data_IF_832055734752
#
_entry.id   IF_832055734752
#
_cell.length_a   1.000
_cell.length_b   1.000
_cell.length_c   1.000
_cell.angle_alpha   90.00
_cell.angle_beta   90.00
_cell.angle_gamma   90.00
#
_symmetry.space_group_name_H-M   'P 1'
#
loop_
_entity.id
_entity.type
_entity.pdbx_description
1 polymer ?
#
# COMPACT_ATOMS: atom_id res chain seq x y z
N UNK A 1 -21.56 -14.47 11.71
CA UNK A 1 -21.63 -14.17 13.11
C UNK A 1 -21.87 -12.52 12.80
N UNK A 2 -22.16 -11.52 13.50
CA UNK A 2 -22.53 -10.28 13.50
C UNK A 2 -20.86 -9.21 14.17
N UNK A 3 -21.01 -8.06 13.21
CA UNK A 3 -20.33 -6.39 14.29
C UNK A 3 -20.33 -6.62 15.69
N UNK A 4 -21.65 -6.68 15.99
CA UNK A 4 -21.66 -6.42 17.28
C UNK A 4 -21.06 -7.83 18.34
N UNK A 5 -21.63 -9.01 17.88
CA UNK A 5 -20.20 -9.87 18.59
C UNK A 5 -18.78 -9.92 18.54
N UNK A 6 -18.61 -9.18 17.44
CA UNK A 6 -16.86 -8.92 17.11
C UNK A 6 -16.25 -7.65 18.05
N UNK A 7 -17.19 -6.80 17.98
CA UNK A 7 -17.07 -5.48 18.87
C UNK A 7 -16.88 -6.34 20.59
N UNK A 8 -17.82 -6.93 20.91
CA UNK A 8 -18.20 -7.48 22.39
C UNK A 8 -16.52 -8.21 22.53
N UNK A 9 -16.18 -9.28 22.04
CA UNK A 9 -15.36 -10.07 22.09
C UNK A 9 -13.97 -9.11 22.13
N UNK A 10 -13.67 -8.25 21.19
CA UNK A 10 -12.39 -7.20 21.38
C UNK A 10 -12.19 -6.32 22.63
N UNK A 11 -13.31 -6.04 22.80
CA UNK A 11 -13.95 -4.99 24.23
C UNK A 11 -13.65 -6.03 25.39
N UNK A 12 -13.73 -7.45 25.51
CA UNK A 12 -13.53 -8.06 26.73
C UNK A 12 -12.27 -8.76 26.83
N UNK A 13 -11.91 -8.91 25.32
CA UNK A 13 -10.27 -8.91 25.49
C UNK A 13 -9.17 -8.72 26.77
N UNK A 14 -8.28 -9.05 27.50
CA UNK A 14 -7.55 -9.03 28.56
C UNK A 14 -6.48 -8.83 28.46
N UNK A 15 -5.38 -7.81 28.85
CA UNK A 15 -3.64 -7.60 28.01
C UNK A 15 -3.36 -8.62 29.04
N UNK A 16 -2.06 -9.76 28.18
CA UNK A 16 -1.61 -10.76 28.69
C UNK A 16 -0.10 -10.38 28.88
N UNK A 17 -0.38 -8.92 29.98
CA UNK A 17 0.54 -8.64 30.52
C UNK A 17 1.99 -7.90 29.71
N UNK A 18 1.98 -7.63 28.59
CA UNK A 18 3.12 -7.37 28.05
C UNK A 18 2.48 -5.59 28.36
N UNK A 19 3.82 -4.79 28.78
CA UNK A 19 3.66 -3.67 28.43
C UNK A 19 3.66 -2.85 27.07
N UNK A 20 2.45 -2.05 26.85
CA UNK A 20 2.34 -1.80 25.46
C UNK A 20 1.55 -2.76 24.89
N UNK A 21 1.23 -3.48 25.06
CA UNK A 21 0.08 -4.29 23.93
C UNK A 21 -0.96 -3.62 23.49
N UNK A 22 -1.45 -3.50 22.09
CA UNK A 22 -2.49 -2.58 20.91
C UNK A 22 -3.19 -3.57 20.30
N UNK A 23 -3.18 -4.60 20.94
CA UNK A 23 -4.13 -6.27 20.33
C UNK A 23 -5.85 -5.16 20.18
N UNK A 24 -6.22 -4.33 20.89
CA UNK A 24 -7.24 -4.04 21.41
C UNK A 24 -7.56 -3.17 20.28
N UNK A 25 -6.32 -2.04 20.27
CA UNK A 25 -6.56 -0.96 19.62
C UNK A 25 -5.79 -1.19 18.09
N UNK A 26 -5.78 -2.45 17.42
CA UNK A 26 -5.28 -2.85 16.22
C UNK A 26 -6.37 -3.64 15.85
N UNK A 27 -7.08 -4.56 16.30
CA UNK A 27 -8.66 -5.02 15.96
C UNK A 27 -9.72 -3.74 15.87
N UNK A 28 -10.12 -3.16 16.73
CA UNK A 28 -11.04 -2.03 16.61
C UNK A 28 -10.60 -0.83 15.31
N UNK A 29 -9.08 -0.51 15.31
CA UNK A 29 -9.12 0.11 13.93
C UNK A 29 -9.09 -0.59 12.72
N UNK A 30 -8.85 -1.79 12.62
CA UNK A 30 -9.05 -2.90 10.89
C UNK A 30 -10.42 -2.86 10.89
N UNK A 31 -11.29 -3.22 11.91
CA UNK A 31 -12.95 -3.03 11.81
C UNK A 31 -13.22 -1.68 10.88
N UNK A 32 -13.12 -0.67 11.62
CA UNK A 32 -13.64 0.66 11.69
C UNK A 32 -12.48 1.05 9.93
N UNK A 33 -11.47 0.84 9.82
CA UNK A 33 -11.12 1.59 8.63
C UNK A 33 -10.49 0.30 7.16
N UNK A 34 -10.87 -0.81 7.78
CA UNK A 34 -10.75 -1.21 6.25
C UNK A 34 -11.51 -0.43 5.31
N UNK A 35 -10.51 -0.36 4.16
CA UNK A 35 -11.58 0.67 2.87
C UNK A 35 -12.54 0.11 1.95
N UNK A 36 -12.67 -1.09 1.81
CA UNK A 36 -13.89 -1.78 1.63
C UNK A 36 -14.78 -2.53 1.80
N UNK A 37 -16.11 -2.96 1.79
CA UNK A 37 -17.16 -3.15 2.84
C UNK A 37 -16.43 -4.75 2.47
N UNK A 38 -16.13 -5.37 1.62
CA UNK A 38 -15.47 -6.48 2.13
C UNK A 38 -14.24 -6.82 2.71
N UNK A 39 -13.79 -5.70 2.92
CA UNK A 39 -12.56 -5.63 3.81
C UNK A 39 -12.82 -5.42 5.31
N UNK A 40 -13.82 -4.86 5.92
CA UNK A 40 -14.70 -4.77 6.68
C UNK A 40 -15.41 -5.68 7.20
N UNK A 41 -16.03 -6.65 6.69
CA UNK A 41 -16.62 -8.09 6.65
C UNK A 41 -15.28 -9.01 6.73
N UNK A 42 -14.42 -9.03 5.64
CA UNK A 42 -13.61 -10.11 6.44
C UNK A 42 -13.05 -9.76 7.53
N UNK A 43 -12.40 -8.53 8.07
CA UNK A 43 -11.79 -8.20 9.79
C UNK A 43 -12.94 -8.92 10.99
N UNK A 44 -14.55 -8.17 10.22
CA UNK A 44 -15.23 -8.87 11.66
C UNK A 44 -15.12 -10.90 11.30
N UNK A 45 -15.33 -11.24 10.03
CA UNK A 45 -15.04 -12.49 10.31
C UNK A 45 -14.17 -13.30 10.86
N UNK A 46 -12.63 -12.58 11.01
CA UNK A 46 -11.60 -12.98 11.53
C UNK A 46 -11.68 -12.78 12.83
N UNK A 47 -11.90 -11.93 13.60
CA UNK A 47 -12.14 -11.69 14.85
C UNK A 47 -13.18 -12.32 15.73
N UNK A 48 -14.44 -12.96 14.62
CA UNK A 48 -16.24 -13.47 15.25
C UNK A 48 -14.95 -14.92 15.23
N UNK A 49 -14.19 -15.66 14.68
CA UNK A 49 -13.21 -16.44 14.47
C UNK A 49 -12.57 -16.90 15.32
N UNK A 50 -12.13 -16.13 16.23
CA UNK A 50 -10.70 -16.25 17.29
C UNK A 50 -11.72 -16.79 18.93
N UNK A 51 -10.94 -17.62 19.20
CA UNK A 51 -12.34 -18.55 20.45
C UNK A 51 -11.45 -17.88 21.96
N UNK A 52 -10.49 -17.22 21.74
CA UNK A 52 -10.01 -16.67 22.82
C UNK A 52 -8.90 -15.55 22.70
N UNK A 53 -8.31 -14.94 23.82
CA UNK A 53 -7.30 -13.99 23.56
C UNK A 53 -6.08 -14.01 22.79
N UNK A 54 -5.64 -15.34 23.29
CA UNK A 54 -4.54 -15.83 22.72
C UNK A 54 -4.37 -15.98 20.85
N UNK A 55 -5.62 -16.19 20.84
CA UNK A 55 -6.17 -15.68 19.27
C UNK A 55 -6.07 -14.49 18.65
N UNK A 56 -6.78 -13.34 19.46
CA UNK A 56 -6.87 -12.50 19.02
C UNK A 56 -6.01 -11.54 19.00
N UNK A 57 -4.72 -11.35 20.33
CA UNK A 57 -3.41 -11.44 20.28
C UNK A 57 -2.63 -11.64 18.80
N UNK A 58 -3.34 -12.84 18.53
CA UNK A 58 -1.99 -13.16 17.43
C UNK A 58 -2.38 -12.87 16.04
N UNK A 59 -3.94 -12.58 16.05
CA UNK A 59 -4.48 -11.75 14.81
C UNK A 59 -4.20 -10.72 14.30
N UNK A 60 -4.50 -9.74 15.87
CA UNK A 60 -3.38 -8.40 15.54
C UNK A 60 -2.14 -8.36 15.52
N UNK A 61 -1.26 -9.38 15.54
CA UNK A 61 0.34 -9.21 15.64
C UNK A 61 0.83 -9.59 14.08
N UNK A 62 -0.71 -10.85 13.50
CA UNK A 62 -0.55 -11.06 11.77
C UNK A 62 -0.82 -9.97 11.08
N UNK A 63 -1.40 -8.68 11.33
CA UNK A 63 -2.05 -7.66 10.33
C UNK A 63 -1.07 -6.17 11.26
N UNK A 64 -0.46 -6.33 12.10
CA UNK A 64 0.91 -5.98 12.58
C UNK A 64 1.94 -6.05 11.58
N UNK A 65 2.24 -7.44 11.52
CA UNK A 65 3.64 -7.55 11.25
C UNK A 65 3.26 -8.03 9.29
N UNK A 66 1.90 -8.16 8.73
CA UNK A 66 1.63 -8.34 7.39
C UNK A 66 0.99 -6.97 6.75
N UNK A 67 0.88 -5.89 7.42
CA UNK A 67 -0.01 -5.28 6.53
C UNK A 67 0.73 -3.61 7.32
N UNK A 68 0.08 -3.40 8.49
CA UNK A 68 0.92 -2.22 9.21
C UNK A 68 2.29 -2.27 9.35
N UNK A 69 3.13 -2.56 9.71
CA UNK A 69 4.98 -2.46 9.48
C UNK A 69 5.23 -2.55 8.28
N UNK A 70 4.79 -3.68 7.53
CA UNK A 70 5.45 -3.57 6.13
C UNK A 70 5.31 -1.91 5.04
N UNK A 71 4.31 -1.72 5.23
CA UNK A 71 3.59 -0.36 4.40
C UNK A 71 4.85 1.06 5.29
N UNK A 72 4.40 0.69 6.56
CA UNK A 72 5.49 1.78 7.88
C UNK A 72 7.04 2.22 7.44
N UNK A 73 7.60 0.54 7.10
CA UNK A 73 9.04 0.35 6.67
C UNK A 73 9.18 0.58 5.46
N UNK A 74 10.09 1.74 4.86
CA UNK A 74 10.11 2.05 3.55
C UNK A 74 10.81 1.23 3.33
N UNK A 75 11.48 -0.08 3.18
CA UNK A 75 12.30 -0.88 2.37
C UNK A 75 13.24 -1.73 3.22
N UNK A 76 12.78 -2.84 3.60
CA UNK A 76 13.96 -3.83 4.01
C UNK A 76 14.21 -4.18 5.29
N UNK A 77 13.04 -3.71 5.95
CA UNK A 77 13.26 -4.10 7.85
C UNK A 77 11.92 -4.57 8.49
N UNK A 78 11.07 -5.36 7.63
CA UNK A 78 10.48 -5.93 8.18
C UNK A 78 10.25 -7.24 8.64
N UNK A 79 9.30 -6.93 9.83
CA UNK A 79 9.86 -8.81 10.56
C UNK A 79 9.20 -9.88 9.73
N UNK A 80 9.48 -11.19 10.34
CA UNK A 80 8.76 -12.35 9.87
C UNK A 80 7.33 -11.65 10.05
N UNK A 81 6.82 -11.92 9.06
CA UNK A 81 4.92 -12.08 9.57
C UNK A 81 4.38 -13.27 10.44
N UNK A 82 4.03 -13.02 11.09
CA UNK A 82 3.54 -13.88 12.38
C UNK A 82 2.66 -15.24 12.37
N UNK A 83 2.86 -16.25 12.65
CA UNK A 83 2.04 -17.97 12.12
C UNK A 83 0.85 -17.34 13.09
N UNK A 84 -0.56 -17.06 12.19
CA UNK A 84 -1.72 -17.73 13.14
C UNK A 84 -2.14 -18.54 12.22
N UNK A 85 -2.56 -19.12 12.92
CA UNK A 85 -3.58 -20.41 12.65
C UNK A 85 -5.30 -19.61 12.40
N UNK A 86 -5.61 -19.20 10.71
CA UNK A 86 -6.12 -18.54 10.63
C UNK A 86 -7.34 -19.17 10.48
N UNK A 87 -8.87 -18.82 9.97
CA UNK A 87 -10.13 -19.70 9.36
C UNK A 87 -9.27 -20.58 7.67
N UNK A 88 -9.64 -21.76 7.60
CA UNK A 88 -9.41 -22.55 6.40
C UNK A 88 -9.00 -21.80 5.42
N UNK A 89 -9.44 -20.25 5.02
CA UNK A 89 -9.64 -19.47 3.74
C UNK A 89 -8.44 -19.06 3.76
N UNK A 90 -7.74 -18.44 4.85
CA UNK A 90 -6.42 -17.89 4.90
C UNK A 90 -5.12 -18.65 4.40
N UNK A 91 -5.04 -19.98 4.98
CA UNK A 91 -4.23 -20.71 4.77
C UNK A 91 -4.12 -21.13 3.13
N UNK A 92 -5.37 -21.34 2.84
CA UNK A 92 -5.36 -21.76 1.13
C UNK A 92 -5.20 -20.09 0.27
N UNK A 93 -5.79 -19.53 0.73
CA UNK A 93 -4.92 -18.07 0.13
C UNK A 93 -3.35 -17.87 0.12
N UNK A 94 -2.86 -18.17 1.53
CA UNK A 94 -1.36 -18.09 1.43
C UNK A 94 -1.00 -18.96 1.00
N UNK A 95 -0.90 -20.65 0.66
CA UNK A 95 -0.80 -21.62 -0.24
C UNK A 95 -0.84 -21.26 -1.77
N UNK A 96 -2.01 -20.84 -2.60
CA UNK A 96 -2.44 -19.77 -3.70
C UNK A 96 -1.32 -18.91 -3.94
N UNK A 97 -1.14 -17.44 -2.93
CA UNK A 97 -0.29 -16.82 -3.28
C UNK A 97 1.51 -17.15 -3.97
N UNK A 98 1.68 -18.10 -2.85
CA UNK A 98 2.87 -18.43 -3.05
C UNK A 98 3.32 -19.06 -4.79
N UNK A 99 2.45 -19.99 -5.71
CA UNK A 99 2.49 -20.04 -6.58
C UNK A 99 2.16 -18.56 -7.66
N UNK A 100 1.71 -17.99 -7.25
CA UNK A 100 1.37 -16.70 -8.21
C UNK A 100 2.91 -15.59 -8.43
N UNK A 101 3.46 -15.94 -6.76
CA UNK A 101 4.36 -14.40 -6.95
C UNK A 101 5.55 -15.22 -7.66
N UNK A 102 6.30 -13.90 -7.91
CA UNK A 102 7.38 -13.95 -8.97
C UNK A 102 8.40 -13.08 -8.35
N UNK A 103 9.72 -13.72 -8.45
CA UNK A 103 10.73 -13.30 -7.84
C UNK A 103 11.18 -11.86 -8.40
N UNK A 104 11.61 -10.62 -8.14
CA UNK A 104 11.79 -9.74 -8.36
C UNK A 104 13.06 -9.05 -7.94
N UNK A 105 13.55 -8.47 -9.41
CA UNK A 105 14.70 -7.52 -9.18
C UNK A 105 14.48 -6.39 -9.37
N UNK A 106 15.34 -4.97 -9.31
CA UNK A 106 15.50 -3.53 -9.51
C UNK A 106 15.53 -4.15 -10.95
N UNK A 107 14.47 -3.10 -11.69
CA UNK A 107 14.72 -2.58 -12.57
C UNK A 107 15.04 -1.46 -13.20
N UNK A 108 16.29 -1.28 -13.55
CA UNK A 108 17.44 -0.16 -14.20
C UNK A 108 16.08 1.07 -15.20
N UNK A 109 15.48 0.24 -15.96
CA UNK A 109 14.50 1.36 -16.47
C UNK A 109 13.20 1.62 -16.15
N UNK A 110 12.87 0.95 -15.26
CA UNK A 110 11.48 1.48 -14.57
C UNK A 110 11.43 3.09 -14.15
N UNK A 111 12.68 3.45 -13.86
CA UNK A 111 12.22 4.95 -13.65
C UNK A 111 11.49 5.82 -14.59
N UNK A 112 12.50 5.52 -15.80
CA UNK A 112 12.53 6.18 -17.29
C UNK A 112 10.99 5.86 -18.36
N UNK A 113 10.32 4.74 -17.72
CA UNK A 113 9.13 4.71 -18.19
C UNK A 113 8.13 5.25 -17.33
N UNK A 114 8.24 5.37 -16.09
CA UNK A 114 7.28 6.33 -14.86
C UNK A 114 7.40 7.37 -15.19
N UNK A 115 8.74 8.04 -15.63
CA UNK A 115 8.80 9.50 -15.58
C UNK A 115 8.32 9.69 -17.12
N UNK A 116 8.07 8.84 -18.05
CA UNK A 116 7.73 9.37 -19.45
C UNK A 116 5.99 9.28 -19.38
N UNK A 117 5.24 8.69 -18.50
CA UNK A 117 3.82 8.40 -18.51
C UNK A 117 3.45 9.64 -17.75
N UNK A 118 4.61 10.35 -16.58
CA UNK A 118 3.87 11.02 -15.91
C UNK A 118 4.25 12.58 -16.21
N UNK A 119 4.68 12.54 -17.55
CA UNK A 119 5.07 13.83 -18.24
C UNK A 119 6.78 14.40 -17.24
N UNK A 120 7.36 13.58 -17.01
CA UNK A 120 8.53 14.31 -16.23
C UNK A 120 8.51 14.85 -14.94
N UNK A 121 7.24 14.22 -14.58
CA UNK A 121 6.45 15.51 -13.39
C UNK A 121 6.64 14.76 -11.97
N UNK A 122 6.67 15.23 -10.98
CA UNK A 122 6.00 14.88 -9.93
C UNK A 122 4.79 15.09 -9.66
N UNK A 123 3.42 14.25 -9.70
CA UNK A 123 2.14 13.94 -9.87
C UNK A 123 1.93 14.50 -8.41
N UNK A 124 2.05 14.95 -7.83
CA UNK A 124 1.67 15.90 -6.88
C UNK A 124 1.72 17.24 -7.01
N UNK A 125 2.96 17.97 -7.31
CA UNK A 125 3.51 19.13 -7.43
C UNK A 125 3.79 19.48 -8.23
N UNK A 126 3.81 18.70 -9.36
CA UNK A 126 4.00 19.31 -10.67
C UNK A 126 5.49 19.80 -11.05
N UNK A 127 5.90 20.02 -10.37
CA UNK A 127 7.76 19.94 -10.21
C UNK A 127 8.26 19.21 -11.13
N UNK A 128 9.02 19.60 -12.14
CA UNK A 128 9.77 18.84 -13.48
C UNK A 128 11.27 17.99 -13.13
N UNK A 129 11.56 16.90 -13.68
CA UNK A 129 12.56 15.98 -13.08
C UNK A 129 13.53 16.86 -14.05
N UNK A 130 14.92 17.31 -13.72
CA UNK A 130 16.02 17.46 -14.15
C UNK A 130 16.36 16.68 -15.34
N UNK A 131 15.88 16.16 -15.93
CA UNK A 131 16.24 14.79 -16.91
C UNK A 131 15.55 15.56 -18.77
N UNK A 132 14.54 16.26 -18.22
CA UNK A 132 13.95 17.11 -18.92
C UNK A 132 14.61 18.44 -19.44
N UNK A 133 15.48 18.67 -18.81
CA UNK A 133 16.82 19.92 -19.29
C UNK A 133 18.01 19.20 -20.38
N UNK A 134 17.74 18.10 -20.69
CA UNK A 134 18.34 17.31 -21.40
C UNK A 134 17.96 17.76 -22.47
N UNK A 135 16.43 17.96 -22.68
CA UNK A 135 15.58 18.18 -24.35
C UNK A 135 15.75 19.47 -24.51
N UNK A 136 16.78 19.95 -25.47
CA UNK A 136 16.58 21.64 -25.84
C UNK A 136 15.76 22.34 -26.14
N UNK A 137 14.31 21.60 -26.42
CA UNK A 137 12.99 22.44 -26.08
C UNK A 137 12.40 23.12 -24.77
N UNK A 138 13.06 21.80 -23.93
CA UNK A 138 12.44 22.36 -22.29
C UNK A 138 13.09 23.32 -21.66
N UNK A 139 14.48 22.96 -22.27
CA UNK A 139 15.46 23.72 -21.17
C UNK A 139 15.13 25.54 -21.27
N UNK A 140 14.93 25.80 -23.32
CA UNK A 140 14.29 27.20 -23.29
C UNK A 140 13.51 27.74 -22.23
N UNK A 141 12.59 26.84 -21.84
CA UNK A 141 11.42 27.77 -21.30
C UNK A 141 11.73 28.09 -19.82
N UNK A 142 12.78 28.12 -19.29
CA UNK A 142 13.64 29.62 -18.41
C UNK A 142 12.53 28.77 -16.74
N UNK A 143 11.76 27.87 -16.65
CA UNK A 143 11.21 27.84 -15.51
C UNK A 143 12.07 26.62 -13.92
N UNK A 144 12.28 27.71 -13.02
CA UNK A 144 12.89 27.11 -11.94
C UNK A 144 11.47 26.55 -10.95
N UNK A 145 12.13 25.64 -10.19
CA UNK A 145 12.96 24.74 -10.09
C UNK A 145 12.59 23.21 -10.36
N UNK A 146 13.77 22.47 -11.14
CA UNK A 146 14.11 21.21 -11.17
C UNK A 146 14.36 20.76 -10.11
N UNK A 147 13.53 19.71 -9.37
CA UNK A 147 13.75 18.95 -8.29
C UNK A 147 14.34 17.27 -8.88
N UNK A 148 15.13 16.59 -8.43
CA UNK A 148 15.37 14.80 -8.48
C UNK A 148 13.79 14.57 -7.86
N UNK A 149 13.35 13.37 -8.76
CA UNK A 149 12.22 12.58 -8.92
C UNK A 149 12.54 11.29 -8.21
N UNK A 150 11.27 10.86 -7.79
CA UNK A 150 11.58 8.83 -7.41
C UNK A 150 10.67 8.25 -7.79
N UNK A 151 10.59 7.32 -8.31
CA UNK A 151 9.73 6.15 -8.91
C UNK A 151 9.03 5.85 -7.49
N UNK A 152 8.39 5.91 -7.26
CA UNK A 152 8.03 5.62 -5.81
C UNK A 152 6.58 4.42 -6.18
N UNK A 153 6.53 3.17 -5.25
CA UNK A 153 5.68 2.01 -5.38
C UNK A 153 4.66 2.88 -4.55
N UNK A 154 3.29 2.44 -5.33
CA UNK A 154 2.34 2.58 -4.52
C UNK A 154 2.04 1.58 -3.06
N UNK A 155 2.16 0.15 -3.67
CA UNK A 155 2.44 -1.33 -3.07
C UNK A 155 3.91 -1.23 -2.75
N UNK A 156 4.39 -1.33 -1.73
CA UNK A 156 6.07 -1.57 -1.77
C UNK A 156 6.50 -2.54 -2.58
N UNK A 157 7.95 -2.00 -3.09
CA UNK A 157 8.90 -3.12 -3.98
C UNK A 157 8.76 -4.64 -2.86
N UNK A 158 9.37 -4.24 -1.67
CA UNK A 158 9.48 -5.32 -0.84
C UNK A 158 8.84 -6.30 -0.20
N UNK A 159 7.38 -6.23 -1.04
CA UNK A 159 6.61 -7.36 -0.42
C UNK A 159 6.34 -8.19 -1.30
N UNK A 160 7.18 -8.29 -2.48
CA UNK A 160 7.40 -9.43 -3.49
C UNK A 160 8.98 -10.09 -3.26
N UNK A 161 9.28 -11.27 -3.49
CA UNK A 161 9.73 -11.90 -2.83
C UNK A 161 10.80 -11.69 -3.71
N UNK A 162 12.65 -11.22 -2.95
CA UNK A 162 14.17 -10.61 -3.77
C UNK A 162 14.47 -11.93 -4.15
N UNK A 163 13.88 -13.21 -3.78
CA UNK A 163 14.77 -14.67 -3.97
C UNK A 163 13.69 -15.80 -3.77
N UNK A 164 14.49 -16.40 -4.11
CA UNK A 164 13.62 -18.08 -4.74
C UNK A 164 13.55 -18.67 -3.28
N UNK A 165 14.61 -18.06 -2.27
CA UNK A 165 13.84 -18.66 -0.63
C UNK A 165 12.89 -19.16 -0.40
N UNK A 166 12.57 -20.25 0.10
CA UNK A 166 10.86 -20.44 0.33
C UNK A 166 10.57 -19.62 2.05
N UNK A 167 11.12 -19.49 2.69
CA UNK A 167 11.28 -18.42 3.75
C UNK A 167 11.07 -16.69 3.16
N UNK A 168 11.00 -16.25 1.70
CA UNK A 168 11.33 -14.70 1.70
C UNK A 168 9.70 -15.17 0.91
N UNK A 169 9.71 -16.31 0.14
CA UNK A 169 8.29 -16.13 -0.62
C UNK A 169 6.83 -16.63 0.35
N UNK A 170 6.96 -17.21 1.23
CA UNK A 170 6.59 -17.71 2.53
C UNK A 170 5.89 -16.02 3.04
N UNK A 171 6.80 -15.09 3.43
CA UNK A 171 6.78 -14.08 4.20
C UNK A 171 5.98 -12.99 3.07
N UNK A 172 6.43 -13.16 2.28
CA UNK A 172 5.31 -12.46 0.84
C UNK A 172 4.13 -12.80 0.64
N UNK A 173 3.99 -14.01 0.55
CA UNK A 173 2.97 -14.81 0.49
C UNK A 173 1.73 -13.71 1.96
N UNK A 174 2.29 -14.30 2.73
CA UNK A 174 1.74 -13.62 3.96
C UNK A 174 1.29 -12.43 3.93
N UNK A 175 2.26 -11.09 3.49
CA UNK A 175 1.67 -10.23 3.11
C UNK A 175 1.03 -9.72 2.16
N UNK A 176 0.48 -10.52 1.27
CA UNK A 176 -0.47 -9.89 0.12
C UNK A 176 -1.45 -10.74 0.61
N UNK A 177 -1.95 -11.79 1.39
CA UNK A 177 -2.67 -12.45 1.92
C UNK A 177 -3.31 -11.10 2.90
N UNK A 178 -2.49 -10.71 3.37
CA UNK A 178 -3.27 -9.51 4.61
C UNK A 178 -3.62 -8.26 4.13
N UNK A 179 -2.80 -8.06 3.37
CA UNK A 179 -3.36 -6.85 2.60
C UNK A 179 -4.67 -6.73 1.87
N UNK A 180 -5.11 -8.30 0.97
CA UNK A 180 -5.83 -8.95 0.35
C UNK A 180 -7.03 -8.81 1.05
N UNK A 181 -7.53 -9.52 2.24
CA UNK A 181 -8.05 -9.32 3.13
C UNK A 181 -8.71 -8.13 3.88
N UNK A 182 -7.42 -7.35 3.90
CA UNK A 182 -7.87 -5.95 4.59
C UNK A 182 -8.44 -5.31 3.49
N UNK A 183 -8.20 -5.60 2.53
CA UNK A 183 -8.48 -4.62 0.98
C UNK A 183 -9.89 -4.84 0.82
N UNK A 184 -10.17 -6.33 0.70
CA UNK A 184 -11.34 -6.74 0.34
C UNK A 184 -10.70 -6.95 -1.47
N UNK A 185 -9.62 -6.52 -1.82
CA UNK A 185 -9.71 -6.85 -3.19
C UNK A 185 -8.11 -7.82 -3.31
N UNK A 186 -8.08 -8.75 -4.04
CA UNK A 186 -6.92 -9.41 -4.92
C UNK A 186 -6.06 -8.74 -5.19
N UNK A 187 -4.99 -8.70 -4.43
CA UNK A 187 -3.66 -7.63 -4.83
C UNK A 187 -3.40 -8.82 -5.93
N UNK A 188 -2.68 -9.50 -4.91
CA UNK A 188 -1.90 -10.88 -5.35
C UNK A 188 -2.09 -11.26 -7.38
N UNK A 189 -3.45 -10.86 -7.75
CA UNK A 189 -3.68 -11.21 -9.00
C UNK A 189 -3.35 -10.21 -9.83
N UNK A 190 -3.19 -9.06 -9.48
CA UNK A 190 -2.40 -7.90 -10.20
C UNK A 190 -1.40 -8.11 -10.03
N UNK A 191 -0.73 -8.36 -8.75
CA UNK A 191 0.56 -7.42 -8.68
C UNK A 191 2.03 -8.70 -7.76
N UNK A 192 1.43 -10.05 -7.98
CA UNK A 192 2.13 -11.43 -7.52
C UNK A 192 3.08 -11.64 -8.92
N UNK A 193 2.77 -11.36 -9.98
CA UNK A 193 3.53 -11.31 -11.96
C UNK A 193 4.24 -9.88 -11.54
N UNK A 194 4.13 -8.90 -11.15
CA UNK A 194 4.29 -7.97 -11.57
C UNK A 194 4.64 -6.64 -10.82
N UNK A 195 5.25 -6.29 -9.53
CA UNK A 195 5.06 -5.52 -8.86
C UNK A 195 5.65 -4.04 -9.11
N UNK A 196 6.47 -4.09 -10.46
CA UNK A 196 6.74 -2.94 -11.26
C UNK A 196 6.11 -2.62 -12.52
N UNK A 197 5.06 -3.16 -12.02
CA UNK A 197 3.67 -2.63 -13.50
C UNK A 197 3.65 -1.33 -13.01
N UNK A 198 3.68 -0.53 -14.53
CA UNK A 198 3.51 1.04 -13.82
C UNK A 198 2.52 1.20 -13.06
N UNK A 199 1.44 1.29 -13.04
CA UNK A 199 0.11 1.37 -12.28
C UNK A 199 0.55 1.42 -11.06
N UNK A 200 1.60 0.75 -10.74
CA UNK A 200 1.62 0.31 -9.03
C UNK A 200 3.14 1.53 -8.92
N UNK A 201 3.53 1.93 -9.60
CA UNK A 201 4.64 3.17 -9.46
C UNK A 201 4.35 4.40 -10.10
N UNK A 202 4.76 5.71 -9.29
CA UNK A 202 4.62 7.04 -9.76
C UNK A 202 5.62 8.28 -9.48
N UNK A 203 5.84 8.89 -9.85
CA UNK A 203 6.85 9.80 -9.87
C UNK A 203 6.44 11.03 -8.96
N UNK A 204 7.24 10.78 -7.71
CA UNK A 204 7.13 12.04 -6.11
C UNK A 204 8.56 12.39 -6.15
N UNK A 205 8.39 13.95 -5.92
CA UNK A 205 9.58 14.75 -4.91
C UNK A 205 10.29 13.91 -4.02
N UNK A 206 11.14 14.09 -3.67
CA UNK A 206 11.92 13.74 -2.88
C UNK A 206 10.85 13.64 -1.01
N UNK A 207 10.48 14.90 -0.86
CA UNK A 207 9.51 15.11 0.15
C UNK A 207 8.23 14.54 0.46
N UNK A 208 7.94 14.89 -1.00
CA UNK A 208 6.43 13.80 -1.46
C UNK A 208 6.49 12.62 -0.98
N UNK A 209 7.90 11.36 -1.40
CA UNK A 209 8.15 10.16 -1.62
C UNK A 209 8.22 10.25 0.24
N UNK A 210 8.84 11.06 0.77
CA UNK A 210 8.72 10.52 2.54
C UNK A 210 7.55 10.92 3.18
N UNK A 211 6.63 11.52 2.48
CA UNK A 211 4.93 12.00 3.41
C UNK A 211 4.59 10.74 2.92
N UNK A 212 4.56 10.41 1.97
CA UNK A 212 3.85 9.37 1.49
C UNK A 212 4.19 7.83 1.79
N UNK A 213 5.91 7.46 1.89
CA UNK A 213 5.93 6.71 2.77
C UNK A 213 5.90 6.65 4.23
N UNK A 214 5.85 7.77 5.09
CA UNK A 214 5.51 7.67 5.91
C UNK A 214 3.69 7.40 6.79
N UNK A 215 3.05 7.61 5.28
CA UNK A 215 1.24 7.23 5.31
C UNK A 215 1.19 8.78 6.06
N UNK A 216 1.75 9.86 5.80
CA UNK A 216 1.39 11.40 6.61
C UNK A 216 0.27 11.95 5.64
N UNK A 217 0.66 11.53 4.04
CA UNK A 217 -0.37 11.72 3.07
C UNK A 217 -0.80 10.47 2.49
N UNK A 218 -1.87 10.64 1.56
CA UNK A 218 -2.59 9.81 0.96
C UNK A 218 -2.84 10.20 -0.04
N UNK A 219 -3.95 9.38 -0.86
CA UNK A 219 -4.59 9.36 -2.13
C UNK A 219 -6.35 9.12 -2.18
N UNK A 220 -7.30 9.82 -2.66
CA UNK A 220 -8.62 9.52 -2.24
C UNK A 220 -9.10 9.64 -4.19
N UNK A 221 -9.78 8.58 -4.36
CA UNK A 221 -10.58 8.16 -5.56
C UNK A 221 -11.48 9.34 -5.50
N UNK A 222 -11.69 10.07 -6.30
CA UNK A 222 -12.85 11.07 -6.97
C UNK A 222 -13.96 10.34 -7.61
N UNK A 223 -14.99 10.13 -6.68
CA UNK A 223 -16.42 9.39 -7.70
C UNK A 223 -16.27 10.03 -8.79
N UNK A 224 -17.12 9.29 -9.70
CA UNK A 224 -17.48 9.54 -10.96
C UNK A 224 -16.44 9.98 -11.87
N UNK A 225 -14.99 10.06 -11.16
CA UNK A 225 -13.96 10.83 -12.44
C UNK A 225 -12.64 9.86 -12.25
N UNK A 226 -12.40 8.72 -13.41
CA UNK A 226 -11.58 8.34 -13.47
C UNK A 226 -10.46 8.46 -13.67
N UNK A 227 -9.07 8.04 -12.81
CA UNK A 227 -7.49 8.88 -12.06
C UNK A 227 -7.60 9.49 -11.91
N UNK A 228 -8.70 9.99 -10.92
CA UNK A 228 -8.65 11.48 -10.68
C UNK A 228 -8.77 11.38 -8.98
N UNK A 229 -7.90 12.00 -8.54
CA UNK A 229 -7.84 11.90 -6.83
C UNK A 229 -7.39 13.29 -5.96
N UNK A 230 -8.34 13.43 -4.83
CA UNK A 230 -7.96 14.38 -4.19
C UNK A 230 -6.55 13.48 -2.87
N UNK A 231 -5.80 14.92 -2.80
CA UNK A 231 -4.55 14.87 -1.36
C UNK A 231 -5.25 14.83 -0.44
N UNK A 232 -5.16 13.55 0.63
CA UNK A 232 -5.16 14.13 2.02
C UNK A 232 -3.93 13.61 2.78
N UNK A 233 -4.18 14.51 4.09
CA UNK A 233 -3.10 14.27 4.68
C UNK A 233 -3.05 14.49 6.00
N UNK A 234 -2.16 14.37 6.85
CA UNK A 234 -1.89 14.47 8.46
C UNK A 234 -2.50 16.02 8.86
N UNK A 235 -3.22 16.02 9.81
CA UNK A 235 -3.15 17.75 10.28
C UNK A 235 -2.28 18.90 10.15
N UNK A 236 -0.70 18.58 10.42
CA UNK A 236 0.00 19.32 10.75
C UNK A 236 1.00 19.72 9.08
N UNK A 237 0.44 18.75 8.48
CA UNK A 237 0.74 19.26 6.79
C UNK A 237 -0.28 19.97 6.13
N UNK A 238 -1.08 20.04 6.83
CA UNK A 238 -2.26 20.61 5.84
C UNK A 238 -1.92 21.85 4.79
N UNK A 239 -1.04 22.71 6.03
CA UNK A 239 -0.72 24.34 5.27
C UNK A 239 0.47 23.95 4.14
N UNK A 240 1.50 22.97 4.65
CA UNK A 240 2.46 22.18 3.34
C UNK A 240 2.04 21.56 2.00
N UNK A 241 1.32 21.48 1.71
CA UNK A 241 0.38 20.53 0.83
C UNK A 241 -0.24 21.27 -0.32
N UNK A 242 -0.39 21.40 -1.37
CA UNK A 242 -1.33 22.49 -2.31
C UNK A 242 -2.59 21.73 -1.74
N UNK A 243 -3.32 22.18 -1.22
CA UNK A 243 -4.98 22.00 -0.54
C UNK A 243 -5.83 21.90 -1.41
N UNK A 244 -5.76 20.36 -1.75
CA UNK A 244 -6.75 19.44 -2.35
C UNK A 244 -7.09 20.09 -3.94
N UNK A 245 -5.66 20.41 -4.60
CA UNK A 245 -5.28 20.22 -5.96
C UNK A 245 -6.06 18.52 -7.03
N UNK A 246 -6.75 18.78 -7.59
CA UNK A 246 -7.26 17.68 -7.94
C UNK A 246 -6.04 16.67 -9.09
N UNK A 247 -5.44 15.62 -8.61
CA UNK A 247 -4.69 14.85 -9.57
C UNK A 247 -5.39 14.37 -10.29
N UNK A 248 -4.79 14.39 -11.95
CA UNK A 248 -5.14 13.56 -12.88
C UNK A 248 -4.23 13.01 -13.45
N UNK A 249 -4.10 11.62 -12.56
CA UNK A 249 -3.17 11.09 -13.30
C UNK A 249 -3.67 10.40 -14.88
N UNK A 250 -2.65 10.68 -15.53
CA UNK A 250 -2.46 10.58 -17.18
C UNK A 250 -2.69 9.04 -17.58
N UNK A 251 -3.25 7.71 -18.40
CA UNK A 251 -2.37 7.05 -18.64
C UNK A 251 -2.16 7.24 -19.86
N UNK A 252 -1.44 7.44 -20.42
CA UNK A 252 -1.04 7.72 -22.01
C UNK A 252 -0.71 5.65 -22.47
N UNK A 253 -2.04 5.51 -23.35
CA UNK A 253 -2.39 4.20 -23.72
C UNK A 253 -3.97 4.03 -24.08
N UNK A 254 -4.87 4.76 -23.54
CA UNK A 254 -6.28 4.24 -23.18
C UNK A 254 -7.23 5.64 -23.82
N UNK A 255 -6.32 6.70 -24.76
CA UNK A 255 -7.08 8.41 -25.32
C UNK A 255 -7.44 7.09 -26.50
N UNK A 256 -9.05 6.72 -26.60
CA UNK A 256 -9.75 6.54 -27.97
C UNK A 256 -9.47 8.31 -28.81
N UNK A 257 -8.87 8.37 -30.07
CA UNK A 257 -8.77 9.29 -30.49
C UNK A 257 -10.03 10.27 -30.97
N UNK A 258 -10.19 11.38 -30.51
CA UNK A 258 -11.62 11.98 -30.78
C UNK A 258 -11.33 12.44 -32.21
N UNK A 259 -12.55 11.63 -32.77
CA UNK A 259 -13.51 11.97 -34.09
C UNK A 259 -13.09 13.24 -34.30
#
# INVERSE_FOLDING_TARGET
>A
MSLETAKAKVEAYQDMGAAGDRTKRILQALMLYAPTELGRQNMIMDVNSCDDDVQLKALADRYLTGLIIPFKTMGGRTPAVSDHPTAPDADNAEQKNQGALQVVHREGKLKDRVLQRDNYRCVITGVRDPILAHNPSERAKRDPPFLHTIAAHIVPFSFAPKSESAAKIVQSSKIFEAISRFGGYPFIDELGGNINRLENVFTLTGDMHTLFGNLEMWLEPVEGNTNTYRIGCVPHFASALPYGPLITTYIHGLESAPA
#
